data_IF_923713067356
#
_entry.id   IF_923713067356
#
_cell.length_a   1.000
_cell.length_b   1.000
_cell.length_c   1.000
_cell.angle_alpha   90.00
_cell.angle_beta   90.00
_cell.angle_gamma   90.00
#
_symmetry.space_group_name_H-M   'P 1'
#
loop_
_entity.id
_entity.type
_entity.pdbx_description
1 polymer ?
#
# COMPACT_ATOMS: atom_id res chain seq x y z
N UNK A 1 4.57 12.19 -1.94
CA UNK A 1 4.37 13.77 -2.02
C UNK A 1 3.26 14.27 -2.80
N UNK A 2 3.53 14.06 -4.44
CA UNK A 2 2.75 14.66 -5.78
C UNK A 2 1.12 13.65 -5.45
N UNK A 3 1.28 12.64 -5.29
CA UNK A 3 0.07 11.94 -5.26
C UNK A 3 -0.45 11.65 -3.64
N UNK A 4 -0.35 12.49 -2.53
CA UNK A 4 -1.06 12.76 -1.56
C UNK A 4 -1.65 14.00 -1.42
N UNK A 5 -0.58 15.05 -2.59
CA UNK A 5 -1.32 16.53 -2.80
C UNK A 5 -2.75 16.04 -3.71
N UNK A 6 -2.02 15.70 -4.70
CA UNK A 6 -3.53 15.06 -5.75
C UNK A 6 -4.44 14.80 -4.94
N UNK A 7 -4.49 13.50 -3.85
CA UNK A 7 -5.35 13.23 -3.27
C UNK A 7 -6.41 13.91 -2.48
N UNK A 8 -5.62 14.91 -1.86
CA UNK A 8 -5.79 16.22 -0.80
C UNK A 8 -6.97 16.94 -1.56
N UNK A 9 -6.31 17.58 -2.86
CA UNK A 9 -6.99 18.49 -3.42
C UNK A 9 -8.25 17.71 -4.68
N UNK A 10 -7.82 16.53 -4.28
CA UNK A 10 -9.73 15.92 -5.52
C UNK A 10 -10.20 15.90 -4.18
N UNK A 11 -10.04 15.88 -2.86
CA UNK A 11 -11.24 15.48 -1.78
C UNK A 11 -11.58 16.79 -1.45
N UNK A 12 -11.06 18.00 -1.77
CA UNK A 12 -11.49 19.31 -1.68
C UNK A 12 -12.19 19.70 -2.60
N UNK A 13 -12.16 19.34 -4.24
CA UNK A 13 -12.50 19.68 -5.17
C UNK A 13 -14.36 18.74 -5.18
N UNK A 14 -14.45 17.41 -4.73
CA UNK A 14 -15.38 17.00 -4.02
C UNK A 14 -16.38 17.16 -3.42
N UNK A 15 -15.56 18.01 -1.81
CA UNK A 15 -16.11 18.80 -0.76
C UNK A 15 -16.75 20.28 -1.76
N UNK A 16 -16.39 21.10 -2.58
CA UNK A 16 -16.49 22.35 -2.98
C UNK A 16 -17.91 21.57 -3.96
N UNK A 17 -18.26 20.62 -4.66
CA UNK A 17 -19.33 20.10 -5.38
C UNK A 17 -20.62 19.68 -4.88
N UNK A 18 -19.96 19.19 -3.43
CA UNK A 18 -21.29 18.43 -2.52
C UNK A 18 -22.10 19.73 -1.75
N UNK A 19 -21.53 20.57 -1.47
CA UNK A 19 -22.46 22.13 -1.15
C UNK A 19 -23.18 21.64 0.20
N UNK A 20 -22.63 20.78 1.18
CA UNK A 20 -23.45 20.35 2.09
C UNK A 20 -22.59 20.39 3.12
N UNK A 21 -22.68 20.90 4.37
CA UNK A 21 -22.43 21.54 5.97
C UNK A 21 -22.05 19.98 6.99
N UNK A 22 -20.97 20.11 7.06
CA UNK A 22 -20.22 19.47 7.89
C UNK A 22 -20.00 17.58 7.69
N UNK A 23 -21.32 17.00 7.79
CA UNK A 23 -20.70 15.33 8.33
C UNK A 23 -20.27 14.83 6.92
N UNK A 24 -20.81 14.91 6.03
CA UNK A 24 -20.47 14.38 4.16
C UNK A 24 -19.31 14.66 4.25
N UNK A 25 -18.84 15.86 4.45
CA UNK A 25 -17.52 16.76 3.82
C UNK A 25 -16.57 15.82 4.89
N UNK A 26 -16.39 15.69 6.10
CA UNK A 26 -15.54 14.70 6.57
C UNK A 26 -15.46 13.11 6.21
N UNK A 27 -17.00 12.49 6.31
CA UNK A 27 -16.72 10.86 5.88
C UNK A 27 -16.31 10.72 4.25
N UNK A 28 -16.47 11.95 3.69
CA UNK A 28 -15.60 11.71 2.39
C UNK A 28 -14.44 12.03 1.92
N UNK A 29 -13.99 12.66 2.81
CA UNK A 29 -12.48 12.80 2.48
C UNK A 29 -11.43 11.45 3.45
N UNK A 30 -12.27 10.94 4.65
CA UNK A 30 -11.88 10.21 5.57
C UNK A 30 -11.86 8.82 4.33
N UNK A 31 -13.01 8.68 3.53
CA UNK A 31 -13.14 6.95 3.19
C UNK A 31 -12.25 7.13 1.62
N UNK A 32 -12.06 8.67 0.96
CA UNK A 32 -11.04 8.99 0.04
C UNK A 32 -9.59 8.51 0.49
N UNK A 33 -9.20 8.90 1.50
CA UNK A 33 -7.96 8.21 2.22
C UNK A 33 -7.71 6.96 2.71
N UNK A 34 -8.47 6.90 2.96
CA UNK A 34 -8.23 4.98 3.64
C UNK A 34 -8.26 4.33 2.32
N UNK A 35 -9.19 4.19 1.20
CA UNK A 35 -9.47 3.27 0.47
C UNK A 35 -8.28 3.57 -0.68
N UNK A 36 -8.07 4.76 -0.89
CA UNK A 36 -6.77 5.14 -2.26
C UNK A 36 -5.61 4.96 -1.59
N UNK A 37 -5.24 5.63 -0.71
CA UNK A 37 -3.58 5.16 0.51
C UNK A 37 -3.12 4.20 0.11
N UNK A 38 -4.11 2.77 0.47
CA UNK A 38 -3.27 1.65 0.75
C UNK A 38 -2.78 0.95 -0.70
N UNK A 39 -4.34 1.24 -1.86
CA UNK A 39 -4.21 0.88 -2.95
C UNK A 39 -2.67 1.60 -3.70
N UNK A 40 -2.69 2.81 -3.62
CA UNK A 40 -1.64 3.62 -4.38
C UNK A 40 -0.32 2.99 -4.30
N UNK A 41 -0.06 2.61 -2.44
CA UNK A 41 1.46 2.22 -2.15
C UNK A 41 1.69 0.70 -2.21
N UNK A 42 0.64 0.35 -2.29
CA UNK A 42 0.59 -1.16 -3.06
C UNK A 42 1.49 -1.45 -4.34
N UNK A 43 0.45 -0.41 -4.91
CA UNK A 43 1.04 -0.23 -6.62
C UNK A 43 2.21 0.12 -6.50
N UNK A 44 2.92 0.97 -5.67
CA UNK A 44 4.13 1.20 -5.84
C UNK A 44 5.29 0.01 -5.52
N UNK A 45 4.75 -0.49 -4.79
CA UNK A 45 5.29 -1.77 -4.01
C UNK A 45 5.33 -2.43 -5.52
N UNK A 46 4.54 -3.24 -6.13
CA UNK A 46 4.19 -4.29 -7.39
C UNK A 46 5.02 -3.60 -8.39
N UNK A 47 5.28 -2.48 -8.41
CA UNK A 47 6.40 -1.72 -9.78
C UNK A 47 7.75 -1.47 -9.01
N UNK A 48 7.87 -1.51 -8.16
CA UNK A 48 9.51 -1.74 -7.91
C UNK A 48 10.06 -2.76 -6.72
N UNK A 49 9.55 -2.50 -5.69
CA UNK A 49 10.05 -4.06 -4.94
C UNK A 49 9.62 -4.98 -5.36
N UNK A 50 8.45 -5.63 -5.82
CA UNK A 50 7.68 -7.01 -6.18
C UNK A 50 8.95 -6.39 -8.05
N UNK A 51 9.20 -6.03 -8.45
CA UNK A 51 9.85 -6.42 -9.30
C UNK A 51 11.35 -6.90 -9.31
N UNK A 52 12.10 -6.05 -7.88
CA UNK A 52 12.92 -6.60 -7.90
C UNK A 52 12.98 -8.27 -6.82
N UNK A 53 12.04 -8.39 -6.10
CA UNK A 53 11.78 -9.36 -5.37
C UNK A 53 11.44 -10.65 -6.22
N UNK A 54 10.74 -10.63 -7.59
CA UNK A 54 10.71 -11.80 -9.03
C UNK A 54 11.92 -11.87 -9.26
N UNK A 55 12.78 -10.59 -9.77
CA UNK A 55 13.99 -10.93 -10.74
C UNK A 55 14.94 -11.60 -9.22
N UNK A 56 15.26 -11.57 -8.18
CA UNK A 56 16.48 -12.10 -7.39
C UNK A 56 15.49 -13.50 -7.35
N UNK A 57 14.66 -13.71 -6.80
CA UNK A 57 13.95 -15.25 -6.54
C UNK A 57 14.04 -15.71 -8.20
N UNK A 58 14.12 -15.30 -9.14
CA UNK A 58 13.99 -16.18 -10.37
C UNK A 58 14.98 -16.53 -10.77
N UNK A 59 16.24 -15.50 -10.07
CA UNK A 59 17.72 -15.76 -10.41
C UNK A 59 18.12 -16.87 -9.66
N UNK A 60 17.89 -16.92 -8.21
CA UNK A 60 18.22 -18.03 -7.00
C UNK A 60 17.28 -18.88 -7.79
N UNK A 61 16.16 -18.77 -8.47
CA UNK A 61 16.03 -20.62 -9.00
C UNK A 61 17.04 -20.84 -9.85
N UNK A 62 17.57 -20.24 -11.07
CA UNK A 62 18.49 -20.28 -12.24
C UNK A 62 19.61 -20.63 -11.58
N UNK A 63 20.09 -20.18 -10.47
CA UNK A 63 21.44 -20.77 -9.65
C UNK A 63 21.52 -21.88 -9.08
N UNK A 64 19.93 -22.50 -8.99
CA UNK A 64 19.74 -23.57 -8.28
C UNK A 64 20.06 -23.70 -6.74
N UNK A 65 19.87 -22.39 -6.04
CA UNK A 65 19.90 -21.96 -4.56
C UNK A 65 18.91 -22.83 -4.29
N UNK A 66 17.16 -23.11 -4.30
CA UNK A 66 16.37 -23.77 -3.38
C UNK A 66 17.54 -25.14 -3.51
N UNK A 67 17.79 -25.85 -4.43
CA UNK A 67 18.24 -27.39 -4.22
C UNK A 67 19.50 -27.24 -3.77
N UNK A 68 20.45 -26.33 -3.56
CA UNK A 68 21.97 -26.11 -2.91
C UNK A 68 21.54 -26.26 -1.28
N UNK A 69 20.57 -25.93 -0.88
CA UNK A 69 20.16 -25.89 0.67
C UNK A 69 19.21 -27.39 0.67
N UNK A 70 18.45 -27.99 0.16
CA UNK A 70 18.01 -29.39 0.55
C UNK A 70 18.93 -30.29 1.38
N UNK A 71 20.22 -30.25 0.91
CA UNK A 71 21.32 -31.58 1.69
C UNK A 71 21.68 -30.63 2.96
N UNK A 72 21.21 -29.60 3.05
CA UNK A 72 22.05 -28.80 4.71
C UNK A 72 20.87 -29.08 5.43
N UNK A 73 19.22 -29.48 4.93
CA UNK A 73 18.20 -29.80 5.71
C UNK A 73 17.58 -28.47 6.24
N UNK A 74 17.54 -27.33 5.36
CA UNK A 74 17.29 -25.93 5.03
C UNK A 74 15.96 -25.74 4.68
N UNK A 75 15.04 -25.79 5.32
CA UNK A 75 14.15 -25.33 4.24
C UNK A 75 13.41 -24.31 3.27
N UNK A 76 14.02 -24.26 1.67
CA UNK A 76 14.01 -23.32 0.76
C UNK A 76 13.30 -22.08 1.04
N UNK A 77 11.56 -22.14 1.29
CA UNK A 77 11.12 -21.13 1.59
C UNK A 77 10.98 -20.28 2.71
N UNK A 78 11.38 -21.12 3.58
CA UNK A 78 11.64 -20.53 4.92
C UNK A 78 12.85 -19.54 4.93
N UNK A 79 13.81 -20.13 4.50
CA UNK A 79 14.96 -18.78 4.33
C UNK A 79 14.71 -18.13 3.35
N UNK A 80 14.53 -18.43 2.23
CA UNK A 80 14.27 -17.16 1.27
C UNK A 80 12.90 -16.51 0.97
N UNK A 81 11.56 -16.77 1.24
CA UNK A 81 10.88 -16.29 0.51
C UNK A 81 10.25 -15.45 2.46
N UNK A 82 10.09 -16.38 2.96
CA UNK A 82 9.38 -16.04 4.49
C UNK A 82 9.69 -14.58 4.91
N UNK A 83 11.32 -14.45 5.07
CA UNK A 83 11.94 -12.91 5.34
C UNK A 83 11.88 -11.72 4.73
N UNK A 84 11.37 -12.10 3.57
CA UNK A 84 11.28 -10.91 2.61
C UNK A 84 9.48 -10.83 2.04
N UNK A 85 9.20 -11.56 2.46
CA UNK A 85 7.42 -11.44 1.68
C UNK A 85 7.33 -10.44 3.55
N UNK A 86 7.92 -10.94 4.90
CA UNK A 86 7.49 -10.18 5.76
C UNK A 86 8.40 -8.26 5.94
N UNK A 87 9.42 -8.64 5.44
CA UNK A 87 9.86 -6.96 4.89
C UNK A 87 8.91 -6.17 4.23
N UNK A 88 8.71 -7.04 3.05
CA UNK A 88 7.49 -5.98 2.18
C UNK A 88 6.56 -5.97 2.88
N UNK A 89 5.52 -6.51 3.48
CA UNK A 89 4.57 -6.31 4.41
C UNK A 89 4.69 -5.18 5.45
N UNK A 90 6.16 -5.16 5.99
CA UNK A 90 6.17 -4.30 6.97
C UNK A 90 6.53 -2.98 6.37
N UNK A 91 7.42 -3.10 5.30
CA UNK A 91 7.56 -1.50 4.20
C UNK A 91 6.28 -1.15 3.84
N UNK A 92 5.35 -1.76 3.64
CA UNK A 92 3.63 -1.12 2.86
C UNK A 92 3.17 -0.88 3.66
N UNK A 93 3.03 -0.99 5.16
CA UNK A 93 2.67 -0.96 6.27
C UNK A 93 3.22 0.61 7.11
N UNK A 94 4.51 0.75 6.40
CA UNK A 94 5.57 1.94 7.22
C UNK A 94 4.89 2.77 5.95
N UNK A 95 5.01 2.44 4.48
CA UNK A 95 4.60 3.55 3.48
C UNK A 95 3.45 4.19 3.79
N UNK A 96 2.58 3.50 3.71
CA UNK A 96 1.07 3.95 4.19
C UNK A 96 0.92 4.91 5.22
N UNK A 97 1.64 4.65 6.35
CA UNK A 97 1.39 5.60 7.33
C UNK A 97 2.14 7.04 6.97
N UNK A 98 3.15 6.79 6.58
CA UNK A 98 4.03 7.61 6.03
C UNK A 98 3.18 9.00 4.58
N UNK A 99 2.51 7.71 3.92
CA UNK A 99 1.90 8.78 2.66
C UNK A 99 0.38 9.54 3.57
N UNK A 100 -0.27 9.16 4.61
CA UNK A 100 -1.38 9.31 5.21
C UNK A 100 -0.78 10.60 5.99
N UNK A 101 0.53 10.86 6.89
CA UNK A 101 1.03 12.12 7.46
C UNK A 101 1.77 12.92 6.44
N UNK A 102 2.22 12.79 5.28
CA UNK A 102 2.58 13.70 4.35
C UNK A 102 1.41 13.95 3.52
N UNK A 103 0.28 13.26 3.69
CA UNK A 103 -1.26 13.82 3.01
C UNK A 103 -1.60 15.08 3.81
N UNK A 104 -1.47 14.80 5.52
CA UNK A 104 -1.99 15.71 5.93
C UNK A 104 -1.46 17.07 6.13
N UNK A 105 0.07 16.86 6.02
CA UNK A 105 0.93 18.15 5.96
C UNK A 105 0.83 18.94 4.36
N UNK A 106 0.72 18.43 3.51
CA UNK A 106 0.44 18.61 2.63
C UNK A 106 -0.75 19.34 2.19
N UNK A 107 -1.80 19.30 2.47
CA UNK A 107 -3.26 19.52 2.83
C UNK A 107 -2.99 20.72 3.85
N UNK A 108 -2.34 20.79 4.88
CA UNK A 108 -1.97 21.69 5.83
C UNK A 108 -1.70 23.21 5.04
N UNK A 109 -0.64 22.44 4.58
CA UNK A 109 0.03 23.41 3.37
C UNK A 109 -0.54 24.10 2.86
N UNK A 110 -1.57 23.50 1.59
CA UNK A 110 -2.38 24.27 0.73
C UNK A 110 -3.18 25.03 1.03
N UNK A 111 -3.93 24.45 2.11
CA UNK A 111 -4.58 25.31 2.85
C UNK A 111 -4.40 26.37 3.12
N UNK A 112 -3.14 26.64 3.62
CA UNK A 112 -2.77 27.91 4.02
C UNK A 112 -2.24 29.10 3.53
N UNK A 113 -1.61 28.08 1.85
CA UNK A 113 -1.30 28.99 0.77
C UNK A 113 -2.52 29.50 0.12
N UNK A 114 -3.85 28.70 0.01
CA UNK A 114 -5.01 29.03 -0.57
C UNK A 114 -5.81 29.90 0.69
N UNK A 115 -4.82 30.56 1.67
CA UNK A 115 -5.85 31.89 2.39
C UNK A 115 -6.59 31.78 3.20
N UNK A 116 -6.88 30.52 3.73
CA UNK A 116 -8.06 29.84 4.32
C UNK A 116 -7.47 29.85 6.09
N UNK A 117 -8.44 30.11 7.17
CA UNK A 117 -7.90 30.26 8.40
C UNK A 117 -7.69 28.77 9.07
N UNK A 118 -6.30 28.12 8.71
CA UNK A 118 -6.00 27.11 8.94
C UNK A 118 -5.48 27.16 10.23
N UNK A 119 -5.98 26.57 11.38
CA UNK A 119 -5.34 26.86 12.67
C UNK A 119 -4.18 26.71 13.30
N UNK A 120 -3.03 26.20 14.46
CA UNK A 120 -2.09 25.43 14.39
C UNK A 120 -2.06 24.05 13.93
N UNK A 121 -0.49 23.78 13.31
CA UNK A 121 -0.28 22.73 12.90
C UNK A 121 -0.72 21.79 13.84
N UNK A 122 -0.39 21.78 15.22
CA UNK A 122 -1.01 20.37 15.86
C UNK A 122 -2.45 20.30 15.76
N UNK A 123 -3.61 21.75 16.13
CA UNK A 123 -4.69 21.40 15.97
C UNK A 123 -5.13 20.43 14.50
N UNK A 124 -4.61 21.31 13.18
CA UNK A 124 -5.30 20.16 12.21
C UNK A 124 -4.50 19.10 12.23
N UNK A 125 -3.34 18.14 13.17
CA UNK A 125 -3.08 17.02 13.41
C UNK A 125 -4.31 16.48 14.52
N UNK A 126 -4.56 16.82 15.32
CA UNK A 126 -6.01 16.40 16.30
C UNK A 126 -7.27 16.55 15.81
N UNK A 127 -7.31 17.08 15.03
CA UNK A 127 -8.84 17.36 14.54
C UNK A 127 -8.86 16.15 12.76
N UNK A 128 -7.70 15.70 12.75
CA UNK A 128 -7.67 14.90 11.48
C UNK A 128 -7.81 13.57 12.57
N UNK A 129 -6.84 13.18 13.39
CA UNK A 129 -7.40 11.86 13.74
C UNK A 129 -8.47 11.44 14.14
N UNK A 130 -9.07 12.77 15.17
CA UNK A 130 -10.41 12.59 15.66
C UNK A 130 -11.30 12.33 14.46
N UNK A 131 -11.12 13.22 12.99
CA UNK A 131 -11.71 12.65 12.03
C UNK A 131 -12.28 11.80 11.09
N UNK A 132 -10.90 10.79 11.26
CA UNK A 132 -10.78 9.64 10.80
C UNK A 132 -11.26 8.60 11.87
N UNK A 133 -10.23 8.84 13.29
CA UNK A 133 -10.77 7.69 14.21
C UNK A 133 -10.04 6.67 14.45
N UNK A 134 -9.57 6.16 15.72
CA UNK A 134 -8.68 5.20 15.59
C UNK A 134 -8.76 3.79 14.89
N UNK A 135 -10.00 3.35 15.06
CA UNK A 135 -10.65 1.98 14.31
C UNK A 135 -10.41 2.11 13.11
N UNK A 136 -10.70 3.43 12.34
CA UNK A 136 -10.30 3.58 10.79
C UNK A 136 -8.81 3.73 10.37
N UNK A 137 -7.89 3.98 11.38
CA UNK A 137 -6.59 4.30 11.36
C UNK A 137 -5.93 2.53 11.71
N UNK A 138 -5.98 1.84 12.04
CA UNK A 138 -6.06 0.80 12.85
C UNK A 138 -6.67 -0.36 11.77
N UNK A 139 -7.61 -0.32 10.76
CA UNK A 139 -8.18 -0.81 9.74
C UNK A 139 -7.47 -0.74 8.13
N UNK A 140 -7.09 0.38 8.08
CA UNK A 140 -6.18 0.91 7.20
C UNK A 140 -4.34 0.37 7.34
N UNK A 141 -3.97 0.33 8.06
CA UNK A 141 -2.47 0.06 8.29
C UNK A 141 -2.59 -1.82 8.47
N UNK A 142 -3.33 -2.93 8.65
CA UNK A 142 -4.13 -3.91 8.75
C UNK A 142 -3.53 -4.04 7.38
N UNK A 143 -4.50 -3.22 6.72
CA UNK A 143 -5.39 -3.45 4.83
C UNK A 143 -3.70 -3.32 4.28
N UNK A 144 -2.87 -2.08 4.46
CA UNK A 144 -1.73 -2.16 4.31
C UNK A 144 -0.98 -3.30 3.88
N UNK A 145 -0.76 -3.62 5.61
CA UNK A 145 0.74 -4.95 5.50
C UNK A 145 -0.33 -6.19 4.92
N UNK A 146 -1.51 -6.31 5.22
CA UNK A 146 -2.15 -7.61 4.55
C UNK A 146 -1.97 -7.51 2.85
N UNK A 147 -2.14 -6.07 1.99
CA UNK A 147 -1.77 -6.02 0.92
C UNK A 147 -0.37 -6.68 0.81
N UNK A 148 0.88 -5.84 1.18
CA UNK A 148 2.14 -6.09 1.38
C UNK A 148 2.59 -7.53 1.12
N UNK A 149 1.59 -8.32 1.93
CA UNK A 149 2.06 -9.42 1.98
C UNK A 149 1.35 -10.74 0.98
N UNK A 150 0.25 -10.20 0.85
CA UNK A 150 -0.18 -10.99 -0.66
C UNK A 150 0.67 -10.55 -1.98
N UNK A 151 0.92 -9.11 -2.28
CA UNK A 151 1.58 -9.10 -3.46
C UNK A 151 3.14 -9.81 -3.28
N UNK A 152 3.84 -9.85 -2.38
CA UNK A 152 5.11 -10.41 -2.21
C UNK A 152 4.69 -11.93 -1.90
N UNK A 153 3.84 -12.57 -1.68
CA UNK A 153 3.58 -14.32 -1.84
C UNK A 153 3.19 -14.45 -3.38
N UNK A 154 2.38 -13.71 -4.59
CA UNK A 154 2.26 -13.75 -5.45
C UNK A 154 3.71 -13.31 -6.30
N UNK A 155 4.31 -12.48 -6.14
CA UNK A 155 5.85 -12.30 -6.80
C UNK A 155 6.69 -13.84 -6.65
N UNK A 156 6.63 -14.36 -4.96
CA UNK A 156 7.41 -15.04 -4.73
C UNK A 156 6.84 -16.25 -5.43
N UNK A 157 5.50 -16.66 -5.69
CA UNK A 157 5.22 -17.96 -6.39
C UNK A 157 5.25 -18.19 -8.03
N UNK A 158 5.32 -16.81 -8.83
CA UNK A 158 5.19 -16.52 -9.61
C UNK A 158 6.93 -16.75 -10.01
N UNK A 159 8.06 -16.44 -9.38
CA UNK A 159 8.86 -16.59 -9.56
C UNK A 159 9.58 -17.74 -9.52
N UNK A 160 9.48 -18.82 -8.25
CA UNK A 160 9.65 -19.85 -7.85
C UNK A 160 8.85 -21.08 -9.18
N UNK A 161 7.54 -20.74 -9.56
CA UNK A 161 6.88 -21.70 -10.37
C UNK A 161 7.58 -21.28 -11.60
N UNK A 162 7.33 -20.38 -12.06
CA UNK A 162 7.55 -19.41 -13.62
C UNK A 162 9.61 -19.73 -14.11
N UNK A 163 9.53 -18.77 -13.34
CA UNK A 163 11.07 -18.87 -13.32
C UNK A 163 11.22 -17.80 -14.58
N UNK A 164 12.24 -17.41 -14.81
CA UNK A 164 12.60 -16.68 -16.35
C UNK A 164 12.93 -17.03 -17.35
N UNK A 165 12.92 -18.46 -17.92
CA UNK A 165 12.34 -18.88 -18.91
C UNK A 165 11.08 -19.27 -18.57
N UNK A 166 10.09 -19.01 -18.02
CA UNK A 166 8.72 -19.58 -17.95
C UNK A 166 8.08 -18.97 -19.36
N UNK A 167 6.80 -19.90 -19.50
CA UNK A 167 5.75 -19.52 -20.35
C UNK A 167 5.30 -18.16 -20.14
N UNK A 168 5.04 -17.86 -18.68
CA UNK A 168 4.16 -16.39 -18.77
C UNK A 168 5.43 -15.28 -18.07
N UNK A 169 5.74 -14.45 -18.46
CA UNK A 169 6.30 -12.86 -18.16
C UNK A 169 6.57 -12.25 -17.06
N UNK A 170 7.35 -11.56 -16.77
CA UNK A 170 7.14 -10.40 -16.08
C UNK A 170 5.93 -9.64 -15.62
N UNK A 171 4.78 -9.49 -16.90
CA UNK A 171 3.91 -8.84 -16.74
C UNK A 171 2.15 -9.34 -16.04
N UNK A 172 2.59 -10.64 -16.49
CA UNK A 172 1.46 -11.57 -15.86
C UNK A 172 1.61 -11.72 -14.59
N UNK A 173 3.11 -11.75 -13.88
CA UNK A 173 2.91 -11.52 -12.09
C UNK A 173 2.66 -10.42 -11.89
N UNK A 174 2.78 -9.55 -12.57
CA UNK A 174 2.54 -8.11 -12.05
C UNK A 174 1.09 -7.91 -11.97
N UNK A 175 -0.02 -8.78 -13.10
CA UNK A 175 -0.91 -8.43 -13.34
C UNK A 175 -1.70 -9.89 -11.91
N UNK A 176 -1.22 -10.51 -11.96
CA UNK A 176 -1.69 -11.16 -10.66
C UNK A 176 -1.54 -10.41 -9.11
N UNK A 177 -0.53 -9.97 -8.92
CA UNK A 177 -0.44 -9.16 -7.82
C UNK A 177 -1.19 -7.61 -7.77
N UNK A 178 -1.40 -7.50 -9.04
CA UNK A 178 -2.60 -6.23 -8.66
C UNK A 178 -3.94 -6.36 -8.91
N UNK A 179 -4.45 -8.01 -8.99
CA UNK A 179 -5.55 -8.30 -9.00
C UNK A 179 -5.81 -8.85 -7.54
N UNK A 180 -4.97 -9.19 -6.95
CA UNK A 180 -4.96 -9.84 -5.57
C UNK A 180 -4.77 -9.13 -4.56
N UNK A 181 -4.16 -8.02 -5.03
CA UNK A 181 -4.50 -6.56 -4.21
C UNK A 181 -5.86 -5.97 -4.20
N UNK A 182 -6.10 -5.85 -5.46
CA UNK A 182 -7.40 -5.30 -5.63
C UNK A 182 -8.54 -6.06 -5.08
N UNK A 183 -8.74 -7.30 -5.01
CA UNK A 183 -9.65 -8.32 -3.93
C UNK A 183 -8.93 -8.26 -2.31
N UNK A 184 -7.79 -8.18 -1.68
CA UNK A 184 -7.92 -7.93 -0.66
C UNK A 184 -8.75 -6.56 -0.07
N UNK A 185 -8.39 -5.67 -1.40
CA UNK A 185 -8.54 -4.00 -0.78
C UNK A 185 -9.67 -4.26 -0.61
N UNK A 186 -11.04 -4.87 -1.75
CA UNK A 186 -12.25 -4.57 -1.50
C UNK A 186 -12.83 -5.63 -0.86
N UNK A 187 -12.27 -6.87 -0.46
CA UNK A 187 -12.90 -7.54 0.75
C UNK A 187 -12.99 -6.74 2.59
N UNK A 188 -11.62 -6.39 2.61
CA UNK A 188 -11.34 -5.60 3.76
C UNK A 188 -12.42 -4.52 4.00
N UNK A 189 -12.25 -3.44 2.30
CA UNK A 189 -13.11 -2.76 3.03
C UNK A 189 -14.83 -3.17 3.14
N UNK A 190 -15.50 -4.13 2.36
CA UNK A 190 -16.75 -4.93 2.34
C UNK A 190 -16.64 -5.40 4.25
N UNK A 191 -15.90 -5.20 5.00
CA UNK A 191 -16.33 -5.88 6.24
C UNK A 191 -16.03 -4.94 7.40
N UNK A 192 -16.04 -3.64 6.90
CA UNK A 192 -16.60 -2.63 7.57
C UNK A 192 -17.62 -1.53 7.76
#
# INVERSE_FOLDING_TARGET
MLIGAGLVLQALRLLRQIGQEGLVREVVVVLLVEQIAPVVIGLLIIGRSGLILYGELAEARRVGLPRALDPMGVDPFLFLVMPRCAAIAASSFALTMFLIVAALLTGFGGAKIAGLAVGSLPYAIDNAISAIGAPALLLTAFKAWLIGLVTASVFAHAALCEGPEGQFPLPSAFMRAFLAMMVVSVTITLMR
#
